data_IF_325876630330
#
_entry.id   IF_325876630330
#
_cell.length_a   1.000
_cell.length_b   1.000
_cell.length_c   1.000
_cell.angle_alpha   90.00
_cell.angle_beta   90.00
_cell.angle_gamma   90.00
#
_symmetry.space_group_name_H-M   'P 1'
#
loop_
_entity.id
_entity.type
_entity.pdbx_description
1 polymer ?
#
# COMPACT_ATOMS: atom_id res chain seq x y z
N UNK A 1 2.14 1.02 -0.99
CA UNK A 1 3.15 1.43 -0.71
C UNK A 1 4.40 1.03 -1.77
N UNK A 2 3.92 -0.11 -2.88
CA UNK A 2 4.29 -0.99 -3.41
C UNK A 2 3.96 -0.02 -5.06
N UNK A 3 2.84 1.04 -5.42
CA UNK A 3 2.43 1.81 -6.77
C UNK A 3 3.07 2.93 -6.34
N UNK A 4 3.65 4.11 -5.66
CA UNK A 4 4.09 5.01 -5.83
C UNK A 4 5.90 4.70 -5.82
N UNK A 5 6.34 3.65 -5.11
CA UNK A 5 7.66 3.25 -5.57
C UNK A 5 7.79 2.73 -6.88
N UNK A 6 7.13 1.80 -7.07
CA UNK A 6 6.88 1.42 -8.84
C UNK A 6 7.42 2.35 -10.30
N UNK A 7 6.22 3.51 -9.99
CA UNK A 7 6.27 4.80 -10.74
C UNK A 7 7.61 5.17 -10.59
N UNK A 8 8.19 5.93 -9.29
CA UNK A 8 9.88 6.32 -9.10
C UNK A 8 10.81 5.42 -9.55
N UNK A 9 10.79 4.19 -9.69
CA UNK A 9 11.28 3.34 -10.17
C UNK A 9 11.18 3.44 -12.10
N UNK A 10 10.16 3.75 -12.67
CA UNK A 10 9.80 3.82 -13.71
C UNK A 10 10.37 5.49 -14.41
N UNK A 11 10.28 6.34 -13.46
CA UNK A 11 10.55 7.77 -13.98
C UNK A 11 12.11 7.84 -14.14
N UNK A 12 12.94 6.81 -13.10
CA UNK A 12 14.20 6.57 -13.31
C UNK A 12 14.69 5.97 -14.19
N UNK A 13 14.04 5.03 -14.55
CA UNK A 13 14.06 4.21 -15.93
C UNK A 13 14.76 4.91 -17.43
N UNK A 14 13.43 6.47 -17.64
CA UNK A 14 13.25 6.93 -18.84
C UNK A 14 13.98 8.03 -18.36
N UNK A 15 15.01 8.68 -17.12
CA UNK A 15 15.40 9.23 -17.39
C UNK A 15 17.28 8.94 -17.55
N UNK A 16 17.46 7.49 -17.53
CA UNK A 16 18.98 7.08 -17.66
C UNK A 16 19.50 7.83 -19.02
N UNK A 17 20.66 7.58 -19.24
CA UNK A 17 21.57 7.94 -20.10
C UNK A 17 21.26 6.99 -21.24
N UNK A 18 21.41 5.57 -21.03
CA UNK A 18 20.38 4.14 -21.52
C UNK A 18 18.78 4.58 -21.09
N UNK A 19 18.15 4.72 -21.98
CA UNK A 19 16.62 4.62 -21.65
C UNK A 19 15.40 3.48 -21.66
N UNK A 20 15.12 3.20 -21.12
CA UNK A 20 14.86 1.88 -20.67
C UNK A 20 13.18 2.15 -20.54
N UNK A 21 12.52 1.02 -21.82
CA UNK A 21 10.83 1.52 -21.68
C UNK A 21 10.57 0.13 -22.06
N UNK A 22 11.04 -0.81 -21.15
CA UNK A 22 10.89 -1.96 -21.43
C UNK A 22 9.35 -2.50 -20.35
N UNK A 23 8.73 -1.46 -19.69
CA UNK A 23 8.09 -1.36 -19.02
C UNK A 23 7.01 -1.21 -19.50
N UNK A 24 7.19 -0.66 -20.97
CA UNK A 24 5.89 -0.16 -21.66
C UNK A 24 5.76 -0.62 -23.03
N UNK A 25 5.31 -2.09 -22.99
CA UNK A 25 5.59 -3.02 -24.02
C UNK A 25 5.12 -2.43 -25.44
N UNK A 26 4.36 -1.90 -25.52
CA UNK A 26 3.44 -0.96 -26.87
C UNK A 26 4.45 -0.11 -27.35
N UNK A 27 5.17 0.97 -26.61
CA UNK A 27 6.03 2.16 -26.92
C UNK A 27 7.86 1.13 -26.93
N UNK A 28 7.85 0.40 -26.39
CA UNK A 28 8.92 -0.52 -26.63
C UNK A 28 9.40 -0.94 -27.92
N UNK A 29 7.83 -1.65 -28.34
CA UNK A 29 7.62 -2.09 -29.99
C UNK A 29 7.67 -0.72 -30.77
N UNK A 30 7.39 0.31 -30.64
CA UNK A 30 6.69 1.62 -31.66
C UNK A 30 8.67 1.59 -31.92
N UNK A 31 9.29 1.79 -30.94
CA UNK A 31 10.31 2.37 -30.83
C UNK A 31 11.88 1.67 -31.24
N UNK A 32 11.34 -0.28 -31.54
CA UNK A 32 11.74 -0.91 -31.99
C UNK A 32 12.25 -0.91 -33.36
N UNK A 33 10.78 -0.56 -34.20
CA UNK A 33 10.85 -0.04 -35.45
C UNK A 33 11.39 0.89 -36.36
N UNK A 34 11.64 1.37 -35.89
CA UNK A 34 12.72 3.02 -36.44
C UNK A 34 13.69 2.50 -36.59
N UNK A 35 14.49 3.08 -37.99
CA UNK A 35 15.68 2.82 -38.68
C UNK A 35 16.80 4.23 -37.73
N UNK A 36 16.05 5.08 -37.20
CA UNK A 36 16.71 6.48 -37.10
C UNK A 36 16.33 6.07 -34.98
N UNK A 37 17.49 6.91 -34.81
CA UNK A 37 17.15 7.01 -32.96
C UNK A 37 16.16 8.05 -32.56
N UNK A 38 15.15 7.58 -32.97
CA UNK A 38 14.16 8.61 -32.55
C UNK A 38 13.68 8.51 -31.10
N UNK A 39 14.45 9.86 -30.28
CA UNK A 39 14.47 9.91 -28.69
C UNK A 39 14.40 11.25 -28.80
N UNK A 40 13.12 11.96 -28.81
CA UNK A 40 13.18 13.47 -28.50
C UNK A 40 13.52 13.47 -26.94
N UNK A 41 13.70 14.68 -26.55
CA UNK A 41 13.32 14.75 -24.89
C UNK A 41 11.83 15.14 -24.83
N UNK A 42 11.00 15.80 -25.81
CA UNK A 42 9.54 15.54 -25.54
C UNK A 42 9.09 14.36 -25.27
N UNK A 43 9.58 13.17 -25.67
CA UNK A 43 8.85 11.99 -25.21
C UNK A 43 8.96 11.44 -24.07
N UNK A 44 10.17 11.57 -23.59
CA UNK A 44 10.39 10.89 -22.03
C UNK A 44 9.57 12.43 -21.06
N UNK A 45 9.60 13.49 -21.99
CA UNK A 45 9.17 14.85 -20.26
C UNK A 45 6.97 14.32 -21.10
N UNK A 46 6.62 13.60 -21.88
CA UNK A 46 5.44 13.43 -21.97
C UNK A 46 5.53 12.35 -21.09
N UNK A 47 6.23 11.12 -21.09
CA UNK A 47 6.04 9.69 -20.36
C UNK A 47 6.26 10.08 -18.59
N UNK A 48 7.19 11.37 -18.32
CA UNK A 48 7.11 11.91 -16.95
C UNK A 48 6.06 12.30 -17.04
N UNK A 49 5.53 13.51 -17.55
CA UNK A 49 3.69 14.46 -17.40
C UNK A 49 3.34 13.38 -16.53
N UNK A 50 3.17 11.96 -17.63
CA UNK A 50 2.08 11.05 -17.18
C UNK A 50 2.42 10.63 -15.99
N UNK A 51 2.97 10.10 -15.93
CA UNK A 51 3.54 9.36 -14.41
C UNK A 51 3.39 10.54 -13.64
N UNK A 52 3.49 11.62 -13.91
CA UNK A 52 2.94 12.67 -12.38
C UNK A 52 1.49 12.43 -12.76
N UNK A 53 0.97 12.56 -13.68
CA UNK A 53 -0.60 12.59 -13.39
C UNK A 53 -1.33 11.67 -12.79
N UNK A 54 -0.75 10.43 -13.13
CA UNK A 54 -1.03 9.20 -12.60
C UNK A 54 -0.68 8.92 -11.00
N UNK A 55 0.13 9.59 -10.38
CA UNK A 55 0.96 9.77 -9.40
C UNK A 55 -0.32 10.55 -8.13
N UNK A 56 -0.68 11.73 -9.08
CA UNK A 56 -1.45 12.43 -8.44
C UNK A 56 -2.91 11.84 -8.32
N UNK A 57 -3.57 11.18 -9.67
CA UNK A 57 -4.84 10.07 -9.19
C UNK A 57 -4.70 9.02 -8.28
N UNK A 58 -3.87 8.37 -7.70
CA UNK A 58 -3.67 7.33 -6.92
C UNK A 58 -3.04 8.07 -5.64
N UNK A 59 -2.98 9.29 -5.51
CA UNK A 59 -2.83 9.68 -4.05
C UNK A 59 -3.58 9.99 -3.07
N UNK A 60 -5.12 10.19 -3.35
CA UNK A 60 -5.90 10.18 -2.55
C UNK A 60 -6.43 8.70 -2.27
N UNK A 61 -5.96 7.43 -3.11
CA UNK A 61 -6.42 5.98 -3.10
C UNK A 61 -4.80 5.45 -2.01
N UNK A 62 -3.70 6.05 -2.27
CA UNK A 62 -2.63 5.22 -1.50
C UNK A 62 -2.32 7.04 -0.28
N UNK A 63 -2.70 7.15 0.30
CA UNK A 63 -2.18 8.45 1.36
C UNK A 63 -0.54 7.73 1.88
N UNK A 64 -0.27 8.54 2.14
CA UNK A 64 1.09 9.17 2.59
C UNK A 64 1.36 8.59 4.04
N UNK A 65 1.74 6.63 3.78
CA UNK A 65 2.07 5.70 4.96
C UNK A 65 2.92 6.17 5.79
N UNK A 66 3.92 7.17 5.73
CA UNK A 66 4.68 7.90 6.85
C UNK A 66 4.13 8.27 7.48
N UNK A 67 2.78 8.25 7.85
CA UNK A 67 1.93 8.94 9.57
C UNK A 67 0.70 7.56 9.34
N UNK A 68 1.24 6.37 8.90
CA UNK A 68 0.61 5.31 8.92
C UNK A 68 -0.29 5.53 10.61
N UNK A 69 -1.53 6.20 10.43
CA UNK A 69 -2.53 6.08 11.56
C UNK A 69 -2.20 4.78 12.61
N UNK A 70 -2.00 4.89 14.03
CA UNK A 70 -2.11 3.81 14.51
C UNK A 70 -3.54 2.63 14.73
N UNK A 71 -4.62 3.40 13.91
CA UNK A 71 -5.39 2.14 13.39
C UNK A 71 -4.91 1.13 12.64
N UNK A 72 -3.98 1.86 11.16
CA UNK A 72 -3.34 1.23 10.24
C UNK A 72 -1.92 0.48 11.10
N UNK A 73 -1.55 0.63 11.87
CA UNK A 73 -0.44 -0.41 12.74
C UNK A 73 -0.65 -1.49 13.74
N UNK A 74 -2.07 -1.45 14.06
CA UNK A 74 -2.98 -2.05 15.11
C UNK A 74 -3.27 -3.22 14.05
N UNK A 75 -4.01 -3.03 13.19
CA UNK A 75 -4.42 -3.95 11.73
C UNK A 75 -3.54 -4.58 11.30
N UNK A 76 -2.35 -4.22 11.01
CA UNK A 76 -1.17 -4.79 10.00
C UNK A 76 -0.46 -5.65 10.90
N UNK A 77 -0.06 -4.80 11.96
CA UNK A 77 1.43 -5.24 12.94
C UNK A 77 1.02 -4.87 14.62
N UNK A 78 -0.07 -5.30 14.62
CA UNK A 78 -0.89 -5.41 15.73
C UNK A 78 0.20 -6.05 16.74
N UNK A 79 1.29 -7.03 16.69
CA UNK A 79 2.18 -7.71 17.47
C UNK A 79 3.29 -6.70 17.73
N UNK A 80 3.93 -6.25 16.71
CA UNK A 80 4.95 -5.44 16.87
C UNK A 80 4.71 -3.87 16.77
N UNK A 81 3.89 -3.39 16.80
CA UNK A 81 3.69 -2.10 17.41
C UNK A 81 3.57 -1.92 18.67
N UNK A 82 4.25 -0.49 18.89
CA UNK A 82 4.41 -0.15 20.20
C UNK A 82 3.34 0.22 20.76
N UNK A 83 2.29 -0.15 21.97
CA UNK A 83 1.53 0.40 22.74
C UNK A 83 1.41 1.93 22.71
N UNK A 84 2.15 2.57 23.28
CA UNK A 84 2.23 3.78 23.27
C UNK A 84 1.91 5.11 22.35
N UNK A 85 1.44 4.29 21.27
CA UNK A 85 0.93 4.76 19.80
C UNK A 85 -0.35 4.64 19.72
N UNK A 86 -0.92 3.89 20.67
CA UNK A 86 -2.60 3.86 20.91
C UNK A 86 -3.02 3.84 21.63
N UNK A 87 -4.36 4.96 21.49
CA UNK A 87 -5.51 5.40 22.34
C UNK A 87 -5.32 5.32 23.48
N UNK A 88 -5.82 5.65 25.16
CA UNK A 88 -5.42 4.99 26.33
C UNK A 88 -7.11 4.31 26.29
N UNK A 89 -8.08 4.45 25.63
CA UNK A 89 -8.88 3.28 25.85
C UNK A 89 -9.13 2.16 25.12
N UNK A 90 -7.64 1.66 24.22
CA UNK A 90 -7.31 0.73 23.37
C UNK A 90 -6.19 0.19 23.90
N UNK A 91 -5.26 0.79 24.78
CA UNK A 91 -3.84 0.57 25.58
C UNK A 91 -4.17 -0.77 26.00
N UNK A 92 -5.03 -1.20 26.94
CA UNK A 92 -4.61 -2.54 27.84
C UNK A 92 -5.04 -3.47 27.12
N UNK A 93 -6.09 -2.99 26.27
CA UNK A 93 -6.55 -4.51 25.18
C UNK A 93 -5.26 -5.06 24.35
N UNK A 94 -4.80 -3.79 24.03
CA UNK A 94 -3.26 -3.89 22.55
C UNK A 94 -2.34 -5.31 23.80
N UNK A 95 -2.21 -4.83 24.95
CA UNK A 95 -1.51 -5.42 25.68
C UNK A 95 -1.85 -6.60 26.04
N UNK A 96 -3.26 -6.64 26.73
CA UNK A 96 -3.45 -8.29 26.63
C UNK A 96 -3.67 -9.12 25.15
N UNK A 97 -3.90 -8.68 24.34
CA UNK A 97 -3.43 -9.50 22.79
C UNK A 97 -2.25 -9.91 22.27
N UNK A 98 -1.31 -8.58 22.75
CA UNK A 98 0.27 -8.65 22.83
C UNK A 98 0.96 -10.18 23.77
N UNK A 99 0.35 -10.05 24.90
CA UNK A 99 0.63 -11.41 25.88
C UNK A 99 -0.32 -12.53 25.46
N UNK A 100 -1.26 -12.69 24.79
CA UNK A 100 -1.90 -13.90 24.17
C UNK A 100 -1.46 -14.68 22.67
N UNK A 101 -0.27 -15.89 23.43
CA UNK A 101 0.45 -16.35 22.47
C UNK A 101 -0.27 -17.41 21.33
N UNK A 102 -1.71 -17.67 21.97
CA UNK A 102 -2.91 -18.41 20.69
C UNK A 102 -3.37 -17.09 20.06
N UNK A 103 -3.64 -16.04 19.87
CA UNK A 103 -3.67 -15.10 19.49
C UNK A 103 -2.79 -14.42 18.06
N UNK A 104 -1.57 -14.71 18.63
CA UNK A 104 -0.31 -14.23 18.37
C UNK A 104 -0.03 -15.88 16.82
N UNK A 105 -0.26 -16.89 17.21
CA UNK A 105 -0.33 -18.10 16.93
C UNK A 105 -1.30 -18.24 15.37
N UNK A 106 -2.69 -17.68 15.77
CA UNK A 106 -3.64 -17.53 14.87
C UNK A 106 -3.37 -16.02 13.96
N UNK A 107 -2.74 -15.21 14.75
CA UNK A 107 -2.63 -13.80 13.55
C UNK A 107 -1.47 -14.12 12.45
N UNK A 108 -0.49 -14.98 12.80
CA UNK A 108 0.25 -15.51 11.60
C UNK A 108 -0.07 -17.04 10.46
N UNK A 109 -1.19 -17.24 10.85
CA UNK A 109 -2.06 -18.57 10.72
C UNK A 109 -3.18 -18.40 9.63
N UNK A 110 -3.89 -17.15 9.81
CA UNK A 110 -5.11 -17.04 9.07
C UNK A 110 -5.01 -15.60 8.49
N UNK A 111 -6.19 -15.00 7.63
CA UNK A 111 -6.49 -13.86 7.15
C UNK A 111 -6.16 -12.61 8.53
N UNK A 112 -6.08 -11.44 7.81
CA UNK A 112 -6.58 -10.63 8.97
C UNK A 112 -8.10 -10.35 8.84
N UNK A 113 -8.52 -10.75 7.82
CA UNK A 113 -10.01 -10.45 8.39
C UNK A 113 -10.41 -11.64 9.14
N UNK A 114 -10.55 -12.92 8.96
CA UNK A 114 -10.58 -14.08 9.76
C UNK A 114 -10.35 -13.65 11.38
N UNK A 115 -8.66 -13.21 11.40
CA UNK A 115 -8.18 -12.50 12.66
C UNK A 115 -8.74 -12.11 13.56
N UNK A 116 -9.16 -10.84 12.85
CA UNK A 116 -9.92 -9.68 13.82
C UNK A 116 -11.53 -9.95 13.94
N UNK A 117 -12.28 -10.81 12.96
CA UNK A 117 -13.42 -11.39 13.32
C UNK A 117 -13.83 -12.24 14.57
N UNK A 118 -12.57 -13.05 14.26
CA UNK A 118 -12.33 -13.90 15.45
C UNK A 118 -12.10 -13.30 16.76
N UNK A 119 -11.37 -12.92 17.06
CA UNK A 119 -10.69 -12.20 17.83
C UNK A 119 -11.60 -10.86 18.81
N UNK A 120 -13.12 -10.61 17.96
CA UNK A 120 -13.99 -9.75 18.27
C UNK A 120 -14.40 -9.60 19.33
N UNK A 121 -15.21 -10.70 19.96
CA UNK A 121 -16.09 -11.25 21.24
C UNK A 121 -14.55 -10.83 21.94
N UNK A 122 -13.63 -11.41 22.06
CA UNK A 122 -12.39 -11.54 23.04
C UNK A 122 -11.64 -9.80 23.39
N UNK A 123 -11.32 -9.30 22.24
CA UNK A 123 -11.08 -7.99 22.36
C UNK A 123 -11.62 -6.88 21.40
N UNK A 124 -13.14 -6.75 22.26
CA UNK A 124 -14.03 -5.76 20.83
C UNK A 124 -13.12 -4.20 20.45
N UNK A 125 -12.57 -3.46 21.75
CA UNK A 125 -12.09 -2.70 21.42
C UNK A 125 -10.70 -2.04 20.46
N UNK A 126 -10.29 -2.84 20.16
CA UNK A 126 -8.94 -3.20 19.28
C UNK A 126 -9.17 -3.88 17.94
N UNK A 127 -10.20 -4.79 18.26
CA UNK A 127 -11.15 -5.42 16.93
C UNK A 127 -12.29 -4.50 16.01
N UNK A 128 -12.89 -3.83 16.98
CA UNK A 128 -13.64 -3.17 15.91
C UNK A 128 -12.94 -1.64 15.29
N UNK A 129 -11.63 -1.04 15.88
CA UNK A 129 -11.02 -0.42 15.06
C UNK A 129 -10.44 -1.00 14.26
N UNK A 130 -9.83 -2.23 13.79
CA UNK A 130 -9.27 -3.31 12.78
C UNK A 130 -10.03 -3.01 12.01
N UNK A 131 -11.42 -3.78 12.24
CA UNK A 131 -12.54 -4.00 11.12
C UNK A 131 -12.92 -2.96 10.46
N UNK A 132 -13.06 -1.83 11.32
CA UNK A 132 -12.89 -0.25 10.28
C UNK A 132 -12.21 -0.39 9.15
N UNK A 133 -11.41 -0.11 9.76
CA UNK A 133 -9.66 0.00 8.00
C UNK A 133 -10.06 -0.96 7.51
N UNK A 134 -10.13 -2.64 7.92
CA UNK A 134 -10.51 -3.30 6.52
C UNK A 134 -11.87 -3.13 5.61
N UNK A 135 -13.26 -3.34 6.43
CA UNK A 135 -14.11 -2.60 5.97
C UNK A 135 -14.26 -1.38 5.31
N UNK A 136 -13.49 -0.53 4.82
CA UNK A 136 -13.00 0.55 4.03
C UNK A 136 -12.36 0.21 2.85
N UNK A 137 -10.98 -0.68 3.08
CA UNK A 137 -10.61 -1.41 2.23
C UNK A 137 -11.24 -2.01 1.07
N UNK A 138 -12.17 -3.09 1.88
CA UNK A 138 -13.05 -4.01 0.81
C UNK A 138 -14.17 -3.22 0.07
N UNK A 139 -14.33 -1.68 0.60
CA UNK A 139 -15.69 -1.05 -0.23
C UNK A 139 -15.04 -0.17 -1.07
N UNK A 140 -13.77 0.15 -1.30
CA UNK A 140 -12.50 0.99 -2.33
C UNK A 140 -12.59 -0.33 -3.53
N UNK A 141 -12.24 -1.41 -3.10
CA UNK A 141 -12.22 -2.28 -4.26
C UNK A 141 -12.90 -2.61 -4.97
N UNK A 142 -14.10 -2.79 -4.34
CA UNK A 142 -15.58 -3.61 -4.95
C UNK A 142 -16.74 -2.32 -5.28
N UNK A 143 -16.42 -1.36 -5.56
CA UNK A 143 -16.70 0.08 -5.71
C UNK A 143 -16.10 -0.10 -7.69
N UNK A 144 -15.22 -0.50 -7.85
CA UNK A 144 -14.35 -0.84 -9.38
C UNK A 144 -14.78 -1.67 -10.22
N UNK A 145 -15.22 -2.52 -9.95
CA UNK A 145 -15.90 -3.70 -11.39
C UNK A 145 -17.94 -3.05 -11.29
#
# INVERSE_FOLDING_TARGET
MVSKKKIQLLKSRVNKETQNFSSFCQLNELLSDEEEPFCPAGLIDIVIKHLDSLTDELTPYFPNFSNLSWRYMLTISSFSTNVDIFPDIIQEQAIELKNDSSAKIDFNSSSMEEFWVKYQPIYPEISNEALKVLVKFLSTYLCEF
#
